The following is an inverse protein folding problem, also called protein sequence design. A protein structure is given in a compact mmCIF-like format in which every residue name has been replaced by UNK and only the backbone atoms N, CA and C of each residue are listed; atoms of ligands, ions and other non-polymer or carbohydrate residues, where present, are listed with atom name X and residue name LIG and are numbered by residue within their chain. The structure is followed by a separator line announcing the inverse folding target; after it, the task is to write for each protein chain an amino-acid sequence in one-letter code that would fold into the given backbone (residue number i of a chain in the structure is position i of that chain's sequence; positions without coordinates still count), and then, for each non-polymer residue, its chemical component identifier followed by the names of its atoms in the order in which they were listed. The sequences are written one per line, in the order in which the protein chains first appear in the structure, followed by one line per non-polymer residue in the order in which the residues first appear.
data_IF_640033166541
#
_entry.id   IF_640033166541
#
_cell.length_a   1.000
_cell.length_b   1.000
_cell.length_c   1.000
_cell.angle_alpha   90.00
_cell.angle_beta   90.00
_cell.angle_gamma   90.00
#
_symmetry.space_group_name_H-M   'P 1'
#
loop_
_entity.id
_entity.type
_entity.pdbx_description
1 polymer ?
#
# COMPACT_ATOMS: atom_id res chain seq x y z
N UNK A 1 -8.91 -14.46 13.76
CA UNK A 1 -8.20 -13.14 12.92
C UNK A 1 -9.24 -13.22 11.75
N UNK A 2 -9.53 -11.93 11.12
CA UNK A 2 -10.22 -11.47 10.45
C UNK A 2 -9.70 -11.61 8.86
N UNK A 3 -10.47 -11.67 7.60
CA UNK A 3 -9.95 -12.24 6.59
C UNK A 3 -8.64 -11.16 6.32
N UNK A 4 -9.50 -9.81 6.23
CA UNK A 4 -8.77 -8.22 6.08
C UNK A 4 -6.94 -8.40 7.30
N UNK A 5 -7.20 -8.80 8.14
CA UNK A 5 -5.81 -8.93 9.28
C UNK A 5 -5.32 -10.08 8.46
N UNK A 6 -5.47 -11.32 8.07
CA UNK A 6 -4.91 -11.87 7.67
C UNK A 6 -3.96 -11.72 6.13
N UNK A 7 -4.72 -11.23 5.29
CA UNK A 7 -4.32 -10.25 4.39
C UNK A 7 -3.67 -9.57 4.60
N UNK A 8 -3.85 -8.53 5.60
CA UNK A 8 -2.65 -7.30 6.34
C UNK A 8 -1.15 -7.88 6.80
N UNK A 9 -1.32 -8.88 7.11
CA UNK A 9 -0.06 -9.72 7.45
C UNK A 9 0.93 -10.11 6.91
N UNK A 10 0.37 -10.65 5.57
CA UNK A 10 0.79 -10.90 4.29
C UNK A 10 1.46 -9.51 3.36
N UNK A 11 0.99 -8.50 3.59
CA UNK A 11 0.85 -7.57 2.91
C UNK A 11 2.78 -6.59 3.14
N UNK A 12 3.53 -7.19 2.88
CA UNK A 12 5.01 -6.49 3.06
C UNK A 12 5.48 -6.05 1.94
N UNK A 13 4.94 -5.80 0.85
CA UNK A 13 5.55 -5.27 -0.37
C UNK A 13 4.82 -4.14 -0.78
N UNK A 14 5.72 -3.38 -1.50
CA UNK A 14 5.24 -2.25 -2.04
C UNK A 14 3.95 -2.17 -2.99
N UNK A 15 2.84 -1.29 -2.46
CA UNK A 15 2.08 -1.31 -3.77
C UNK A 15 2.04 -1.59 -5.22
N UNK A 16 2.86 -0.70 -5.94
CA UNK A 16 3.35 -0.72 -7.01
C UNK A 16 4.16 -2.45 -7.43
N UNK A 17 4.53 -3.14 -6.95
CA UNK A 17 5.14 -4.66 -6.99
C UNK A 17 4.04 -5.81 -6.98
N UNK A 18 2.73 -5.57 -5.48
CA UNK A 18 1.90 -6.18 -5.82
C UNK A 18 0.70 -6.37 -6.67
N UNK A 19 0.35 -4.79 -7.62
CA UNK A 19 -0.26 -4.38 -8.77
C UNK A 19 0.38 -5.27 -9.79
N UNK A 20 1.82 -5.16 -9.82
CA UNK A 20 2.55 -5.70 -11.37
C UNK A 20 1.89 -7.01 -11.33
N UNK A 21 1.93 -7.55 -9.83
CA UNK A 21 2.17 -9.25 -9.43
C UNK A 21 1.20 -9.80 -10.17
N UNK A 22 -0.32 -9.06 -9.70
CA UNK A 22 -1.45 -9.30 -10.12
C UNK A 22 -1.50 -8.94 -11.33
N UNK A 23 -1.31 -8.36 -12.10
CA UNK A 23 -1.86 -8.08 -13.33
C UNK A 23 -1.03 -9.24 -14.27
N UNK A 24 0.03 -9.70 -13.89
CA UNK A 24 0.86 -10.63 -14.25
C UNK A 24 0.23 -12.25 -14.38
N UNK A 25 -0.21 -12.36 -12.97
CA UNK A 25 -0.70 -13.93 -12.78
C UNK A 25 -2.57 -13.72 -13.28
N UNK A 26 -2.92 -12.63 -13.49
CA UNK A 26 -4.34 -12.02 -13.65
C UNK A 26 -4.95 -12.20 -15.47
N UNK A 27 -3.47 -12.19 -15.73
CA UNK A 27 -3.33 -11.58 -17.59
C UNK A 27 -4.04 -10.69 -18.21
N UNK A 28 -3.94 -9.61 -17.00
CA UNK A 28 -4.92 -8.28 -17.18
C UNK A 28 -4.27 -6.81 -16.74
N UNK A 29 -4.47 -5.80 -17.44
CA UNK A 29 -3.69 -4.81 -17.08
C UNK A 29 -5.35 -3.82 -16.04
N UNK A 30 -6.47 -4.42 -16.07
CA UNK A 30 -7.58 -3.62 -15.03
C UNK A 30 -7.70 -4.57 -14.39
N UNK A 31 -6.99 -4.51 -12.53
CA UNK A 31 -8.06 -5.14 -11.65
C UNK A 31 -9.11 -5.15 -11.12
N UNK A 32 -9.78 -4.47 -12.05
CA UNK A 32 -11.14 -4.56 -11.69
C UNK A 32 -11.85 -5.84 -10.40
N UNK A 33 -12.30 -5.61 -9.55
CA UNK A 33 -12.83 -6.44 -8.87
C UNK A 33 -11.67 -7.06 -7.36
N UNK A 34 -10.73 -6.10 -7.81
CA UNK A 34 -9.25 -6.57 -6.61
C UNK A 34 -9.18 -4.87 -5.67
N UNK A 35 -9.17 -5.84 -4.52
CA UNK A 35 -8.75 -5.05 -3.05
C UNK A 35 -7.03 -4.90 -2.94
N UNK A 36 -6.67 -3.86 -2.88
CA UNK A 36 -4.92 -3.96 -2.16
C UNK A 36 -4.79 -3.89 -0.84
N UNK A 37 -4.15 -4.42 -0.48
CA UNK A 37 -3.79 -4.61 1.54
C UNK A 37 -2.41 -4.40 1.30
N UNK A 38 -2.30 -3.09 1.79
CA UNK A 38 -0.61 -2.86 2.09
C UNK A 38 -0.57 -2.11 3.75
N UNK A 39 1.01 -2.60 3.68
CA UNK A 39 1.05 -1.63 5.59
C UNK A 39 1.32 -0.38 5.50
N UNK A 40 1.95 0.29 4.76
CA UNK A 40 2.06 1.60 4.61
C UNK A 40 0.99 2.29 3.92
N UNK A 41 1.09 3.45 4.41
CA UNK A 41 0.06 4.04 3.03
C UNK A 41 0.64 4.49 1.93
N UNK A 42 0.44 4.33 0.82
CA UNK A 42 0.76 4.53 -0.62
C UNK A 42 1.18 6.14 -1.01
N UNK A 43 2.21 5.94 -1.28
CA UNK A 43 2.94 7.12 -1.58
C UNK A 43 2.47 7.35 -3.09
N UNK A 44 2.77 8.76 -3.80
CA UNK A 44 1.96 9.02 -4.57
C UNK A 44 2.08 8.15 -5.97
N UNK A 45 3.18 7.79 -6.54
CA UNK A 45 3.54 6.70 -7.45
C UNK A 45 2.53 5.62 -7.33
N UNK A 46 2.22 4.80 -6.17
CA UNK A 46 1.46 3.48 -6.14
C UNK A 46 0.11 4.42 -5.88
N UNK A 47 -0.45 5.51 -5.27
CA UNK A 47 -2.05 5.67 -5.02
C UNK A 47 -2.31 5.97 -7.06
N UNK A 48 -1.09 6.22 -7.90
CA UNK A 48 -1.51 6.37 -9.58
C UNK A 48 -1.73 5.65 -10.13
N UNK A 49 -0.67 4.20 -9.33
CA UNK A 49 -0.90 2.95 -9.95
C UNK A 49 -2.08 2.26 -9.83
N UNK A 50 -2.90 2.61 -8.39
CA UNK A 50 -3.88 1.82 -7.98
C UNK A 50 -4.82 2.56 -8.63
N UNK A 51 -5.31 3.88 -9.09
CA UNK A 51 -6.22 4.64 -9.84
C UNK A 51 -6.28 3.71 -11.63
N UNK A 52 -4.78 3.71 -12.06
CA UNK A 52 -4.50 3.31 -13.91
C UNK A 52 -4.76 2.06 -13.64
N UNK A 53 -4.67 0.98 -12.39
CA UNK A 53 -5.12 -0.24 -12.55
C UNK A 53 -6.61 -0.63 -12.34
N UNK A 54 -7.02 0.37 -12.22
CA UNK A 54 -8.66 0.39 -12.00
C UNK A 54 -8.83 -0.46 -10.50
N UNK A 55 -8.23 -0.55 -9.41
CA UNK A 55 -8.42 -1.12 -8.24
C UNK A 55 -10.16 -0.74 -7.71
N UNK A 56 -10.69 -2.03 -7.02
CA UNK A 56 -12.31 -1.63 -6.30
C UNK A 56 -11.23 -0.78 -5.21
N UNK A 57 -10.64 -1.18 -4.21
CA UNK A 57 -11.02 -0.86 -3.09
C UNK A 57 -9.16 -0.87 -2.29
N UNK A 58 -8.83 0.23 -1.40
CA UNK A 58 -7.24 0.17 -0.65
C UNK A 58 -7.67 -0.44 0.66
N UNK A 59 -6.93 -0.90 1.63
CA UNK A 59 -6.69 -0.88 3.00
C UNK A 59 -5.28 -0.92 3.30
N UNK A 60 -5.00 0.33 4.12
CA UNK A 60 -3.60 0.75 4.27
C UNK A 60 -3.90 0.50 5.90
N UNK A 61 -2.85 0.15 6.79
CA UNK A 61 -2.38 0.64 8.12
C UNK A 61 -1.87 1.45 8.62
N UNK A 62 -0.44 2.04 8.39
CA UNK A 62 -0.12 2.84 8.80
C UNK A 62 -0.09 4.09 8.35
N UNK A 63 -0.35 5.15 8.38
CA UNK A 63 -0.58 6.63 8.03
C UNK A 63 1.13 7.10 7.88
N UNK A 64 1.15 7.55 6.37
CA UNK A 64 2.11 8.26 6.63
C UNK A 64 2.27 9.80 5.92
N UNK A 65 2.83 10.21 7.04
CA UNK A 65 2.83 12.19 7.13
C UNK A 65 3.18 12.70 5.89
N UNK A 66 4.44 12.07 5.16
CA UNK A 66 5.77 12.55 4.83
C UNK A 66 5.23 12.48 3.13
N UNK A 67 4.39 11.49 3.06
CA UNK A 67 4.40 10.84 1.33
C UNK A 67 2.95 10.55 1.40
N UNK A 68 2.42 9.96 1.95
CA UNK A 68 0.93 9.35 1.92
C UNK A 68 0.06 9.97 1.35
N UNK A 69 -0.18 9.42 0.18
CA UNK A 69 -1.49 9.93 -1.04
C UNK A 69 -2.28 9.45 -1.11
N UNK A 70 -3.00 8.31 -0.16
CA UNK A 70 -4.54 8.46 0.17
C UNK A 70 -5.79 8.51 1.14
N UNK A 71 -4.68 9.34 2.11
CA UNK A 71 -5.30 10.15 3.52
C UNK A 71 -4.80 11.25 3.79
N UNK A 72 -3.07 11.13 4.51
CA UNK A 72 -2.36 11.86 5.11
C UNK A 72 -1.90 13.17 4.25
N UNK A 73 -1.17 13.24 3.16
CA UNK A 73 -0.50 14.19 2.45
C UNK A 73 -1.67 14.76 1.34
N UNK A 74 -2.21 13.89 0.59
CA UNK A 74 -3.31 13.85 -0.09
C UNK A 74 -4.02 13.12 -0.50
N UNK A 75 -5.11 12.81 -1.19
CA UNK A 75 -6.40 11.78 -0.75
C UNK A 75 -6.35 12.08 -2.96
N UNK A 76 -4.83 11.01 -3.19
CA UNK A 76 -5.14 11.16 -5.06
C UNK A 76 -6.25 10.00 -5.14
N UNK A 77 -6.54 8.80 -4.62
CA UNK A 77 -7.54 7.98 -5.23
C UNK A 77 -8.78 8.20 -5.39
N UNK A 78 -9.51 9.06 -4.65
CA UNK A 78 -10.37 10.02 -4.52
C UNK A 78 -10.77 11.05 -4.95
N UNK A 79 -9.62 11.71 -6.05
CA UNK A 79 -9.48 12.58 -6.52
C UNK A 79 -10.63 12.89 -7.60
N UNK A 80 -11.93 13.54 -7.54
CA UNK A 80 -12.63 13.73 -8.82
C UNK A 80 -12.39 14.30 -10.04
N UNK A 81 -11.26 14.81 -10.40
CA UNK A 81 -10.55 14.62 -11.90
C UNK A 81 -10.16 13.38 -12.25
N UNK A 82 -9.94 11.87 -11.84
CA UNK A 82 -9.56 11.25 -12.05
C UNK A 82 -11.39 10.09 -12.99
N UNK A 83 -11.07 9.50 -13.85
CA UNK A 83 -12.39 9.17 -14.13
C UNK A 83 -12.57 7.86 -13.20
N UNK A 84 -12.06 7.14 -12.88
CA UNK A 84 -11.98 6.06 -11.92
C UNK A 84 -11.31 6.39 -10.54
N UNK A 85 -12.40 6.20 -9.47
CA UNK A 85 -12.16 6.24 -8.35
C UNK A 85 -12.07 5.41 -6.87
N UNK A 86 -11.72 5.14 -5.78
CA UNK A 86 -11.52 3.79 -4.98
C UNK A 86 -11.46 4.55 -4.02
N UNK A 87 -12.17 3.76 -2.89
CA UNK A 87 -11.74 4.05 -1.69
C UNK A 87 -10.95 3.66 -0.85
N UNK A 88 -10.15 4.30 0.13
CA UNK A 88 -8.93 4.01 0.87
C UNK A 88 -9.02 3.96 1.85
N UNK A 89 -8.83 3.07 2.69
CA UNK A 89 -9.29 3.09 4.59
C UNK A 89 -8.01 2.35 5.15
N UNK A 90 -8.06 3.64 6.10
CA UNK A 90 -6.51 3.15 6.22
C UNK A 90 -6.79 3.06 7.99
N UNK A 91 -5.43 2.83 8.42
CA UNK A 91 -5.72 2.42 10.04
C UNK A 91 -5.96 0.65 10.42
N UNK A 92 -6.31 0.17 9.29
CA UNK A 92 -6.30 -1.45 9.88
C UNK A 92 -4.69 -2.43 10.16
N UNK A 93 -5.33 -2.26 11.33
CA UNK A 93 -3.97 -2.86 12.32
C UNK A 93 -3.36 -1.63 12.41
N UNK A 94 -3.40 -0.70 12.46
CA UNK A 94 -2.32 0.37 12.53
C UNK A 94 -1.33 0.35 13.23
N UNK A 95 -1.46 0.13 14.45
CA UNK A 95 -0.16 -0.03 15.46
C UNK A 95 0.79 -1.58 15.00
N UNK A 96 0.40 -2.50 15.01
CA UNK A 96 0.98 -3.56 14.13
C UNK A 96 1.72 -3.20 13.20
N UNK A 97 1.19 -2.55 11.87
CA UNK A 97 1.70 -1.84 10.99
C UNK A 97 2.98 -1.18 11.07
N UNK A 98 2.45 -0.33 12.11
CA UNK A 98 3.15 1.00 12.72
C UNK A 98 4.73 0.01 13.24
N UNK A 99 4.43 -0.82 14.27
CA UNK A 99 5.42 -1.78 14.58
C UNK A 99 6.59 -2.63 13.80
N UNK A 100 5.71 -2.93 12.79
CA UNK A 100 6.29 -3.84 11.83
C UNK A 100 7.26 -3.15 10.53
N UNK A 101 7.06 -2.10 10.55
CA UNK A 101 7.63 -0.77 9.62
C UNK A 101 9.16 -0.31 10.14
N UNK A 102 8.55 -0.60 11.61
CA UNK A 102 10.19 0.43 12.34
C UNK A 102 11.02 -0.83 12.65
N UNK A 103 10.51 -2.45 12.89
CA UNK A 103 11.30 -3.16 13.04
C UNK A 103 12.25 -3.69 11.64
N UNK A 104 11.36 -2.82 10.31
CA UNK A 104 11.93 -3.58 8.94
C UNK A 104 13.03 -2.71 8.35
N UNK A 105 13.15 -0.83 8.91
CA UNK A 105 13.78 -0.28 9.09
C UNK A 105 15.02 -0.38 10.08
N UNK A 106 15.17 -0.60 11.34
CA UNK A 106 15.71 -0.66 11.50
C UNK A 106 16.65 -1.87 12.02
N UNK A 107 16.22 -2.93 11.17
CA UNK A 107 17.21 -4.11 10.79
C UNK A 107 17.73 -3.35 9.48
N UNK A 108 17.24 -2.71 8.43
CA UNK A 108 18.01 -2.48 7.29
C UNK A 108 18.90 -1.51 7.35
N UNK A 109 18.81 -0.42 8.30
CA UNK A 109 19.64 0.53 8.73
C UNK A 109 21.25 -0.18 9.41
N UNK A 110 20.94 -1.20 10.86
CA UNK A 110 22.09 -1.96 11.02
C UNK A 110 22.60 -2.69 9.97
N UNK A 111 21.75 -3.36 9.31
CA UNK A 111 22.82 -4.25 7.98
C UNK A 111 23.67 -2.89 7.45
N UNK A 112 23.12 -1.95 6.77
CA UNK A 112 24.02 -0.26 6.38
C UNK A 112 24.65 -0.10 7.10
N UNK A 113 25.20 0.33 8.52
CA UNK A 113 25.88 0.83 8.92
C UNK A 113 26.86 -0.66 9.27
N UNK A 114 26.76 -2.11 9.46
CA UNK A 114 27.57 -3.04 10.08
C UNK A 114 28.08 -3.39 8.42
N UNK A 115 27.02 -3.31 7.47
CA UNK A 115 28.11 -4.29 6.28
C UNK A 115 28.59 -3.05 5.34
N UNK A 116 28.91 -2.44 5.66
CA UNK A 116 29.69 -1.17 4.79
C UNK A 116 31.46 -1.39 4.65
N UNK A 117 31.47 -1.69 3.46
CA UNK A 117 32.75 -1.01 2.95
C UNK A 117 32.41 0.42 2.59
#
# INVERSE_FOLDING_TARGET
MTPHESLMRLALEEAGAAIREAARVLGARRLTGCTLYVTLEPCPMCAGAMVMACLDRCYFGARDARQGCCESVYALPGDPAFYHRLPCVGGLMEEEAAALLRRFFQARRSTEEGGTP
#
